data_IF_036119357105
#
_entry.id   IF_036119357105
#
_cell.length_a   1.000
_cell.length_b   1.000
_cell.length_c   1.000
_cell.angle_alpha   90.00
_cell.angle_beta   90.00
_cell.angle_gamma   90.00
#
_symmetry.space_group_name_H-M   'P 1'
#
loop_
_entity.id
_entity.type
_entity.pdbx_description
1 polymer ?
#
# COMPACT_ATOMS: atom_id res chain seq x y z
N UNK A 1 -50.29 14.60 73.12
CA UNK A 1 -49.62 13.56 72.30
C UNK A 1 -48.82 13.90 71.15
N UNK A 2 -47.90 14.54 70.88
CA UNK A 2 -47.24 15.08 69.31
C UNK A 2 -46.48 14.12 68.87
N UNK A 3 -46.97 13.69 67.60
CA UNK A 3 -45.93 12.96 66.45
C UNK A 3 -45.30 14.33 65.61
N UNK A 4 -43.95 14.14 65.70
CA UNK A 4 -42.94 14.36 65.20
C UNK A 4 -42.85 13.91 63.96
N UNK A 5 -42.85 14.46 62.92
CA UNK A 5 -42.33 13.76 61.35
C UNK A 5 -41.13 13.52 61.01
N UNK A 6 -40.12 12.53 60.71
CA UNK A 6 -38.93 12.43 60.26
C UNK A 6 -38.74 12.43 59.33
N UNK A 7 -37.56 12.82 58.88
CA UNK A 7 -37.03 13.69 57.44
C UNK A 7 -36.69 12.38 56.54
N UNK A 8 -37.17 13.18 55.32
CA UNK A 8 -37.21 12.27 54.23
C UNK A 8 -35.47 12.74 53.70
N UNK A 9 -34.27 11.75 53.62
CA UNK A 9 -33.08 11.46 53.47
C UNK A 9 -33.31 11.57 51.70
N UNK A 10 -33.13 12.49 51.01
CA UNK A 10 -33.11 12.48 49.38
C UNK A 10 -31.51 11.99 49.10
N UNK A 11 -31.84 10.15 48.94
CA UNK A 11 -30.25 9.62 48.27
C UNK A 11 -30.44 10.34 46.93
N UNK A 12 -29.19 10.96 46.62
CA UNK A 12 -29.20 11.85 45.04
C UNK A 12 -27.88 10.38 44.46
N UNK A 13 -28.63 9.94 43.90
CA UNK A 13 -27.93 8.88 42.57
C UNK A 13 -27.11 10.00 41.91
N UNK A 14 -25.79 9.80 41.95
CA UNK A 14 -24.89 10.14 41.07
C UNK A 14 -24.59 9.32 40.23
N UNK A 15 -24.89 9.60 39.28
CA UNK A 15 -25.12 8.84 37.66
C UNK A 15 -23.60 9.49 37.11
N UNK A 16 -22.53 8.05 37.36
CA UNK A 16 -21.18 8.37 36.75
C UNK A 16 -21.27 7.92 35.03
N UNK A 17 -21.88 8.61 34.50
CA UNK A 17 -21.54 8.66 33.05
C UNK A 17 -20.37 7.97 32.47
N UNK A 18 -20.25 7.13 32.33
CA UNK A 18 -18.84 6.23 31.63
C UNK A 18 -18.72 6.97 30.21
N UNK A 19 -18.06 7.74 30.17
CA UNK A 19 -17.48 8.24 28.82
C UNK A 19 -16.85 7.08 27.86
N UNK A 20 -17.43 6.16 27.61
CA UNK A 20 -16.86 5.72 27.08
C UNK A 20 -16.53 5.98 25.25
N UNK A 21 -14.92 6.38 25.88
CA UNK A 21 -14.31 7.10 24.62
C UNK A 21 -14.25 6.07 23.72
N UNK A 22 -14.64 6.27 22.53
CA UNK A 22 -14.33 5.41 21.25
C UNK A 22 -13.19 6.40 21.14
N UNK A 23 -12.30 4.99 21.22
CA UNK A 23 -11.04 5.34 20.59
C UNK A 23 -11.26 5.13 18.91
N UNK A 24 -10.87 6.14 18.56
CA UNK A 24 -10.64 6.24 16.66
C UNK A 24 -10.06 4.93 16.36
N UNK A 25 -11.22 4.32 15.62
CA UNK A 25 -10.37 3.02 14.66
C UNK A 25 -9.13 3.48 13.72
N UNK A 26 -8.53 3.81 14.32
CA UNK A 26 -6.66 4.03 13.41
C UNK A 26 -6.26 2.66 12.44
N UNK A 27 -6.36 3.60 11.49
CA UNK A 27 -6.43 2.87 10.58
C UNK A 27 -4.45 2.81 9.82
N UNK A 28 -4.28 1.38 9.06
CA UNK A 28 -2.85 0.84 9.21
C UNK A 28 -2.99 0.78 10.38
N UNK A 29 -2.22 -0.22 10.42
CA UNK A 29 -1.81 -0.66 11.71
C UNK A 29 -1.46 0.19 12.94
N UNK A 30 -1.78 1.04 13.79
CA UNK A 30 -1.21 2.20 14.57
C UNK A 30 -1.32 3.17 13.98
N UNK A 31 -1.80 3.70 12.69
CA UNK A 31 -1.64 4.77 11.92
C UNK A 31 -2.05 6.02 12.75
N UNK A 32 -1.97 6.98 12.24
CA UNK A 32 -2.12 8.76 12.76
C UNK A 32 -3.60 8.96 12.04
N UNK A 33 -4.55 8.43 11.52
CA UNK A 33 -5.47 8.85 11.01
C UNK A 33 -5.77 8.43 10.28
N UNK A 34 -7.43 9.12 9.75
CA UNK A 34 -8.26 8.82 8.49
C UNK A 34 -7.71 10.26 7.29
N UNK A 35 -7.19 10.03 6.10
CA UNK A 35 -7.52 11.49 5.54
C UNK A 35 -8.80 11.63 4.79
N UNK A 36 -9.03 13.21 5.24
CA UNK A 36 -10.76 13.18 4.60
C UNK A 36 -11.02 13.36 3.51
N UNK A 37 -10.14 12.95 2.62
CA UNK A 37 -10.16 13.04 0.91
C UNK A 37 -10.28 14.65 0.61
N UNK A 38 -9.63 15.80 1.03
CA UNK A 38 -10.34 16.66 0.42
C UNK A 38 -9.05 17.10 -0.35
N UNK A 39 -9.48 18.37 -1.42
CA UNK A 39 -8.82 18.67 -2.63
C UNK A 39 -7.49 19.58 -2.15
N UNK A 40 -7.01 19.58 -0.70
CA UNK A 40 -6.13 19.97 0.10
C UNK A 40 -4.75 19.06 0.38
N UNK A 41 -5.66 17.71 0.54
CA UNK A 41 -5.16 16.58 1.14
C UNK A 41 -3.69 16.48 0.34
N UNK A 42 -2.52 16.39 0.84
CA UNK A 42 -1.16 16.14 0.28
C UNK A 42 -1.22 14.60 -0.53
N UNK A 43 -2.10 13.91 0.54
CA UNK A 43 -2.38 12.57 0.16
C UNK A 43 -3.17 12.30 -0.99
N UNK A 44 -4.00 13.59 -1.71
CA UNK A 44 -5.08 13.27 -2.73
C UNK A 44 -5.00 12.57 -4.32
N UNK A 45 -3.26 12.23 -4.01
CA UNK A 45 -2.80 11.67 -5.56
C UNK A 45 -2.71 10.01 -5.44
N UNK A 46 -2.94 9.24 -4.00
CA UNK A 46 -3.15 7.85 -3.13
C UNK A 46 -4.45 7.67 -3.75
N UNK A 47 -4.69 6.41 -4.64
CA UNK A 47 -5.74 5.46 -4.86
C UNK A 47 -5.98 4.04 -4.84
N UNK A 48 -6.89 4.21 -4.33
CA UNK A 48 -7.30 2.86 -3.77
C UNK A 48 -7.85 1.82 -5.40
N UNK A 49 -7.15 0.90 -5.59
CA UNK A 49 -7.45 -0.11 -6.87
C UNK A 49 -8.30 -1.06 -6.38
N UNK A 50 -9.38 -1.53 -6.99
CA UNK A 50 -10.32 -2.53 -7.31
C UNK A 50 -9.97 -3.41 -8.52
N UNK A 51 -10.65 -4.82 -7.67
CA UNK A 51 -10.07 -5.96 -8.96
C UNK A 51 -11.46 -6.43 -8.71
N UNK A 52 -11.36 -7.17 -9.93
CA UNK A 52 -13.08 -7.57 -10.36
C UNK A 52 -13.39 -8.91 -9.42
N UNK A 53 -11.96 -9.68 -8.97
CA UNK A 53 -12.37 -10.79 -8.22
C UNK A 53 -12.81 -10.44 -6.79
N UNK A 54 -12.66 -8.96 -6.37
CA UNK A 54 -12.96 -8.74 -4.99
C UNK A 54 -11.64 -8.30 -4.30
N UNK A 55 -11.44 -7.64 -3.38
CA UNK A 55 -10.38 -6.95 -3.19
C UNK A 55 -9.84 -5.36 -3.09
N UNK A 56 -9.66 -4.54 -2.40
CA UNK A 56 -9.51 -3.69 -2.86
C UNK A 56 -7.67 -3.14 -2.02
N UNK A 57 -6.70 -2.79 -3.02
CA UNK A 57 -5.25 -2.51 -2.90
C UNK A 57 -5.25 -0.86 -3.14
N UNK A 58 -3.84 -0.89 -3.24
CA UNK A 58 -2.98 0.57 -3.11
C UNK A 58 -2.77 1.02 -4.35
N UNK A 59 -2.50 2.49 -4.65
CA UNK A 59 -1.47 2.48 -5.63
C UNK A 59 -1.09 4.39 -5.72
N UNK A 60 -0.33 4.67 -6.26
CA UNK A 60 -0.31 6.13 -6.38
C UNK A 60 -0.24 6.78 -7.60
N UNK A 61 -0.53 7.83 -7.72
CA UNK A 61 -0.44 8.70 -9.29
C UNK A 61 1.18 9.35 -9.45
N UNK A 62 1.78 9.04 -10.63
CA UNK A 62 3.28 8.93 -11.21
C UNK A 62 2.85 10.31 -11.97
N UNK A 63 1.86 10.46 -12.71
CA UNK A 63 1.41 11.03 -13.89
C UNK A 63 -0.19 11.41 -13.80
N UNK A 64 -0.48 12.47 -14.68
CA UNK A 64 -2.16 12.21 -14.84
C UNK A 64 -2.75 10.68 -15.63
N UNK A 65 -1.97 9.43 -15.86
CA UNK A 65 -2.79 8.73 -16.57
C UNK A 65 -1.86 7.50 -16.09
N UNK A 66 -0.93 7.54 -15.23
CA UNK A 66 -0.24 6.63 -14.82
C UNK A 66 -0.34 6.69 -13.34
N UNK A 67 -0.41 4.94 -12.48
CA UNK A 67 -0.48 4.68 -11.18
C UNK A 67 1.29 3.47 -10.92
N UNK A 68 1.70 4.00 -10.09
CA UNK A 68 2.82 2.83 -9.36
C UNK A 68 1.81 2.45 -8.09
N UNK A 69 2.18 0.97 -8.34
CA UNK A 69 1.82 0.36 -7.43
C UNK A 69 2.82 -1.84 -7.20
N UNK A 70 2.07 -2.12 -6.14
CA UNK A 70 3.29 -3.57 -6.26
C UNK A 70 2.36 -4.46 -7.35
N UNK A 71 3.84 -5.22 -8.22
CA UNK A 71 3.06 -5.99 -9.28
C UNK A 71 2.35 -7.11 -8.82
N UNK A 72 2.56 -7.94 -7.17
CA UNK A 72 1.26 -8.93 -7.65
C UNK A 72 -0.18 -8.27 -7.54
N UNK A 73 -0.10 -6.73 -6.84
CA UNK A 73 -1.86 -6.27 -6.96
C UNK A 73 -1.98 -6.87 -8.38
N UNK A 74 -1.80 -6.34 -9.48
CA UNK A 74 -2.12 -6.06 -10.64
C UNK A 74 -1.64 -7.59 -11.84
N UNK A 75 -0.71 -8.34 -11.13
CA UNK A 75 -0.17 -9.60 -12.12
C UNK A 75 -1.22 -10.17 -12.54
N UNK A 76 -2.37 -10.46 -11.74
CA UNK A 76 -3.55 -11.64 -12.22
C UNK A 76 -3.93 -10.60 -13.24
N UNK A 77 -4.40 -9.29 -13.52
CA UNK A 77 -4.71 -8.79 -14.57
C UNK A 77 -3.97 -7.63 -15.85
N UNK A 78 -2.86 -8.41 -16.21
CA UNK A 78 -2.14 -7.90 -16.60
C UNK A 78 -2.44 -7.92 -18.04
N UNK A 79 -3.46 -9.23 -18.41
CA UNK A 79 -4.04 -9.45 -20.19
C UNK A 79 -4.94 -8.96 -19.90
N UNK A 80 -5.93 -8.43 -18.98
CA UNK A 80 -7.47 -8.03 -18.84
C UNK A 80 -6.97 -6.96 -17.77
N UNK A 81 -6.34 -5.43 -18.33
CA UNK A 81 -6.19 -4.14 -17.73
C UNK A 81 -7.85 -3.62 -17.11
N UNK A 82 -8.73 -3.89 -17.95
CA UNK A 82 -9.88 -3.69 -17.86
C UNK A 82 -10.78 -3.99 -16.61
N UNK A 83 -10.48 -4.59 -16.00
CA UNK A 83 -11.01 -5.35 -14.84
C UNK A 83 -10.22 -5.01 -14.02
N UNK A 84 -9.42 -4.07 -13.48
CA UNK A 84 -8.97 -2.65 -12.81
C UNK A 84 -9.46 -1.73 -12.80
N UNK A 85 -10.33 -1.11 -11.41
CA UNK A 85 -10.67 0.03 -11.23
C UNK A 85 -9.74 0.64 -9.89
N UNK A 86 -9.64 1.77 -10.75
CA UNK A 86 -8.87 2.94 -9.88
C UNK A 86 -10.12 4.28 -9.68
N UNK A 87 -9.98 4.22 -7.99
CA UNK A 87 -10.74 5.10 -7.23
C UNK A 87 -9.87 6.42 -6.96
N UNK A 88 -10.12 7.42 -7.34
CA UNK A 88 -9.49 8.53 -7.00
C UNK A 88 -10.83 9.35 -5.50
N UNK A 89 -9.86 9.73 -4.89
CA UNK A 89 -10.70 10.04 -3.48
C UNK A 89 -9.96 11.66 -3.52
N UNK A 90 -10.69 12.57 -4.24
CA UNK A 90 -10.31 14.03 -4.62
C UNK A 90 -11.59 15.15 -4.44
N UNK A 91 -11.34 15.88 -2.96
CA UNK A 91 -12.37 16.57 -2.98
C UNK A 91 -13.87 15.45 -2.75
N UNK A 92 -13.79 14.22 -1.85
CA UNK A 92 -14.89 13.74 -1.46
C UNK A 92 -14.57 12.35 -2.20
N UNK A 93 -15.01 11.48 -1.64
CA UNK A 93 -14.91 9.86 -1.68
C UNK A 93 -15.83 9.16 -3.05
N UNK A 94 -14.53 8.24 -3.70
CA UNK A 94 -14.40 7.75 -5.49
C UNK A 94 -15.20 8.76 -6.28
N UNK A 95 -14.69 10.46 -6.03
CA UNK A 95 -15.17 11.01 -7.06
C UNK A 95 -15.37 10.73 -8.35
N UNK A 96 -13.85 10.22 -8.85
CA UNK A 96 -13.35 9.40 -10.32
C UNK A 96 -13.22 7.91 -10.14
N UNK A 97 -13.83 6.96 -11.27
CA UNK A 97 -13.45 5.74 -11.18
C UNK A 97 -12.88 5.39 -12.83
N UNK A 98 -11.52 4.88 -12.34
CA UNK A 98 -11.20 4.77 -13.98
C UNK A 98 -10.20 3.45 -14.14
N UNK A 99 -10.51 2.91 -15.35
CA UNK A 99 -9.96 1.23 -16.02
C UNK A 99 -9.18 1.47 -15.68
N UNK A 100 -8.13 0.46 -15.67
CA UNK A 100 -6.69 0.82 -16.94
C UNK A 100 -6.46 -0.18 -17.92
N UNK A 101 -6.48 0.96 -18.90
CA UNK A 101 -5.69 0.18 -20.56
C UNK A 101 -4.45 -0.35 -20.57
N UNK A 102 -3.55 -0.49 -19.55
CA UNK A 102 -2.29 -1.02 -19.55
C UNK A 102 -1.90 -1.44 -18.00
N UNK A 103 -1.02 -2.45 -18.14
CA UNK A 103 -0.24 -2.98 -17.08
C UNK A 103 0.93 -3.15 -17.52
N UNK A 104 1.92 -2.89 -16.74
CA UNK A 104 3.36 -2.81 -17.04
C UNK A 104 4.09 -3.66 -15.58
N UNK A 105 4.26 -4.87 -15.53
CA UNK A 105 4.66 -5.76 -14.52
C UNK A 105 6.58 -5.54 -14.96
N UNK A 106 7.17 -5.30 -13.84
CA UNK A 106 8.76 -5.29 -13.96
C UNK A 106 9.37 -6.52 -14.19
N UNK A 107 10.40 -6.91 -15.48
CA UNK A 107 10.39 -7.61 -15.87
C UNK A 107 10.75 -8.62 -14.80
N UNK A 108 11.69 -8.56 -14.10
CA UNK A 108 12.18 -9.60 -13.03
C UNK A 108 11.50 -9.84 -12.26
N UNK A 109 10.19 -9.39 -11.85
CA UNK A 109 9.33 -9.83 -11.13
C UNK A 109 8.67 -11.05 -11.23
N UNK A 110 8.92 -12.17 -10.49
CA UNK A 110 8.66 -13.58 -10.32
C UNK A 110 7.28 -13.56 -9.60
N UNK A 111 6.06 -14.16 -10.00
CA UNK A 111 4.80 -14.28 -9.72
C UNK A 111 4.80 -15.49 -8.54
N UNK A 112 4.31 -16.06 -7.55
CA UNK A 112 4.51 -16.87 -6.03
C UNK A 112 5.63 -17.47 -5.90
N UNK A 113 6.75 -16.88 -5.82
CA UNK A 113 7.57 -16.95 -4.70
C UNK A 113 7.20 -17.82 -3.50
N UNK A 114 7.28 -18.94 -3.89
CA UNK A 114 6.53 -19.88 -3.19
C UNK A 114 7.80 -20.24 -1.67
N UNK A 115 7.78 -20.16 -0.32
CA UNK A 115 8.16 -20.41 0.71
C UNK A 115 9.58 -21.00 0.58
N UNK A 116 10.11 -21.45 -0.26
CA UNK A 116 11.71 -21.92 -0.51
C UNK A 116 12.61 -21.68 -0.44
N UNK A 117 12.70 -20.18 -0.35
CA UNK A 117 13.96 -19.79 -0.59
C UNK A 117 13.55 -18.41 0.92
N UNK A 118 14.42 -18.69 2.01
CA UNK A 118 14.49 -17.52 3.14
C UNK A 118 14.73 -16.41 3.02
N UNK A 119 15.06 -15.66 1.93
CA UNK A 119 15.64 -14.36 1.66
C UNK A 119 14.15 -14.08 0.91
N UNK A 120 13.69 -13.03 1.16
CA UNK A 120 12.58 -12.19 0.68
C UNK A 120 12.09 -12.29 -0.39
N UNK A 121 11.46 -12.99 -0.99
CA UNK A 121 11.25 -13.29 -2.34
C UNK A 121 10.40 -12.48 -3.14
N UNK A 122 10.59 -11.03 -2.70
CA UNK A 122 9.94 -9.51 -3.11
C UNK A 122 10.14 -9.16 -3.59
N UNK A 123 11.69 -9.45 -4.44
CA UNK A 123 12.39 -8.27 -5.23
C UNK A 123 11.34 -8.11 -6.80
N UNK A 124 11.50 -6.89 -6.87
CA UNK A 124 11.04 -6.70 -8.30
C UNK A 124 9.46 -6.34 -8.22
N UNK A 125 8.66 -6.56 -7.25
CA UNK A 125 7.49 -6.61 -6.72
C UNK A 125 6.62 -5.03 -7.46
N UNK A 126 6.99 -4.49 -8.51
CA UNK A 126 6.79 -2.96 -8.70
C UNK A 126 6.00 -3.45 -9.63
N UNK A 127 4.76 -2.50 -10.37
CA UNK A 127 4.01 -2.12 -11.72
C UNK A 127 4.05 -0.68 -11.69
N UNK A 128 4.17 -0.31 -13.24
CA UNK A 128 2.93 0.52 -13.66
C UNK A 128 2.06 0.32 -13.79
N UNK A 129 1.08 1.20 -13.89
CA UNK A 129 -0.07 1.24 -14.80
C UNK A 129 -1.10 2.21 -15.58
N UNK A 130 -1.04 2.23 -16.80
CA UNK A 130 -1.65 3.09 -17.78
C UNK A 130 -3.61 3.31 -17.22
N UNK A 131 -3.96 4.26 -17.02
CA UNK A 131 -5.39 4.74 -16.44
C UNK A 131 -5.76 4.72 -18.43
N UNK A 132 -7.22 4.19 -18.38
CA UNK A 132 -8.04 4.48 -19.98
C UNK A 132 -7.94 6.10 -20.20
N UNK A 133 -8.34 7.11 -18.87
CA UNK A 133 -8.62 8.35 -18.92
C UNK A 133 -7.62 8.64 -17.98
N UNK A 134 -7.42 10.36 -18.25
CA UNK A 134 -6.87 10.78 -17.31
C UNK A 134 -7.39 11.54 -16.09
N UNK A 135 -6.96 11.24 -14.91
CA UNK A 135 -7.54 12.10 -14.16
C UNK A 135 -8.40 13.29 -13.42
N UNK A 136 -8.93 14.14 -12.82
CA UNK A 136 -9.40 15.19 -12.68
C UNK A 136 -7.99 16.05 -12.71
N UNK A 137 -8.37 17.30 -12.97
CA UNK A 137 -7.08 18.43 -13.37
C UNK A 137 -7.56 18.87 -11.75
N UNK A 138 -6.06 19.34 -11.01
CA UNK A 138 -5.83 19.42 -9.63
C UNK A 138 -5.35 18.18 -8.90
N UNK A 139 -6.06 16.87 -9.66
CA UNK A 139 -4.97 15.88 -8.72
C UNK A 139 -3.68 16.22 -8.88
N UNK A 140 -3.21 15.44 -7.68
CA UNK A 140 -1.45 16.23 -7.31
C UNK A 140 -1.16 14.55 -7.56
N UNK A 141 -0.01 14.34 -8.53
CA UNK A 141 0.91 13.13 -9.26
C UNK A 141 2.16 13.76 -8.14
N UNK A 142 3.14 12.51 -7.69
CA UNK A 142 3.95 12.34 -6.82
C UNK A 142 5.30 11.72 -8.17
N UNK A 143 6.03 12.87 -7.43
CA UNK A 143 7.52 12.42 -8.18
C UNK A 143 8.35 11.32 -7.17
N UNK A 144 9.39 10.66 -7.83
CA UNK A 144 9.97 9.80 -7.09
C UNK A 144 11.03 10.43 -6.20
N UNK A 145 11.31 9.36 -5.25
CA UNK A 145 12.82 9.66 -4.72
C UNK A 145 13.72 8.76 -5.23
N UNK A 146 14.66 9.42 -5.54
CA UNK A 146 16.09 8.45 -6.39
C UNK A 146 16.68 8.41 -5.21
N UNK A 147 17.33 9.63 -4.06
CA UNK A 147 18.31 9.41 -3.27
C UNK A 147 18.76 8.34 -2.63
N UNK A 148 19.47 8.42 -1.61
CA UNK A 148 19.64 7.54 -0.51
C UNK A 148 18.64 6.84 0.11
N UNK A 149 17.59 6.17 0.22
CA UNK A 149 16.94 6.11 1.39
C UNK A 149 16.87 5.89 2.68
N UNK A 150 18.58 5.68 2.85
CA UNK A 150 19.14 5.30 4.12
C UNK A 150 19.45 6.57 5.20
N UNK A 151 19.48 7.76 4.15
CA UNK A 151 19.54 9.39 4.67
C UNK A 151 18.11 9.85 5.13
N UNK A 152 17.13 9.17 4.69
CA UNK A 152 15.50 9.72 5.00
C UNK A 152 15.09 8.34 5.46
N UNK A 153 15.26 7.69 6.81
CA UNK A 153 14.49 7.39 7.50
C UNK A 153 13.34 7.31 7.98
N UNK A 154 12.92 8.51 8.28
CA UNK A 154 11.53 8.55 8.14
C UNK A 154 10.32 8.34 7.19
N UNK A 155 9.26 7.42 7.38
CA UNK A 155 8.94 7.26 6.67
C UNK A 155 7.02 7.54 6.57
N UNK A 156 6.68 7.99 5.73
CA UNK A 156 4.70 7.98 5.37
C UNK A 156 3.93 7.30 4.85
N UNK A 157 3.46 6.36 5.19
CA UNK A 157 2.89 5.23 4.72
C UNK A 157 1.57 5.56 4.77
N UNK A 158 0.76 5.48 3.58
CA UNK A 158 -0.79 6.02 2.85
C UNK A 158 -1.73 4.96 2.05
N UNK A 159 -2.37 4.61 2.60
CA UNK A 159 -3.22 3.32 2.01
C UNK A 159 -4.63 3.10 2.30
N UNK A 160 -5.45 1.95 2.14
CA UNK A 160 -6.70 2.26 2.05
C UNK A 160 -6.98 0.43 2.56
N UNK A 161 -6.10 -0.12 3.03
CA UNK A 161 -6.23 -1.75 3.63
C UNK A 161 -6.90 -1.56 4.85
N UNK A 162 -6.96 -2.52 5.35
CA UNK A 162 -7.22 -2.95 6.65
C UNK A 162 -7.26 -1.89 8.02
N UNK A 163 -7.80 -2.09 9.18
CA UNK A 163 -7.48 -1.64 9.98
C UNK A 163 -7.43 -2.21 11.66
N UNK A 164 -6.54 -1.45 12.72
CA UNK A 164 -6.19 -1.93 14.07
C UNK A 164 -5.35 -1.25 14.50
N UNK A 165 -4.62 -2.13 15.49
CA UNK A 165 -3.79 -1.59 16.42
C UNK A 165 -2.70 -2.65 16.96
N UNK A 166 -1.53 -1.72 17.75
CA UNK A 166 -0.19 -3.11 17.57
C UNK A 166 -0.65 -4.39 18.45
N UNK A 167 -1.61 -3.86 20.01
CA UNK A 167 -1.90 -4.84 20.31
C UNK A 167 -2.75 -6.22 20.39
N UNK A 168 -3.58 -5.43 19.30
CA UNK A 168 -4.82 -6.72 19.27
C UNK A 168 -4.79 -6.66 17.74
N UNK A 169 -3.38 -6.35 16.74
CA UNK A 169 -4.26 -7.01 15.28
C UNK A 169 -5.24 -6.65 14.80
N UNK A 170 -5.28 -6.50 13.10
CA UNK A 170 -6.06 -6.15 12.48
C UNK A 170 -7.80 -6.44 12.99
N UNK A 171 -7.83 -5.36 13.64
CA UNK A 171 -9.71 -5.62 14.01
C UNK A 171 -10.71 -5.56 12.60
N UNK A 172 -10.20 -4.89 11.82
CA UNK A 172 -10.81 -4.37 10.61
C UNK A 172 -9.95 -5.55 9.36
N UNK A 173 -10.74 -6.50 8.97
CA UNK A 173 -10.28 -7.30 7.59
C UNK A 173 -10.61 -6.74 6.77
N UNK A 174 -11.60 -6.05 6.25
CA UNK A 174 -12.05 -5.24 5.50
C UNK A 174 -11.44 -4.07 4.67
N UNK A 175 -10.35 -3.60 3.20
CA UNK A 175 -10.34 -2.93 3.10
C UNK A 175 -11.52 -1.91 2.36
N UNK A 176 -11.35 -0.63 2.22
CA UNK A 176 -12.57 0.55 2.00
C UNK A 176 -12.00 1.55 0.87
N UNK A 177 -12.44 1.46 -0.68
CA UNK A 177 -11.66 2.05 -1.51
C UNK A 177 -11.76 3.98 -1.49
N UNK A 178 -12.99 4.08 -0.23
CA UNK A 178 -13.27 5.14 -0.09
C UNK A 178 -12.51 5.79 1.75
N UNK A 179 -11.68 4.93 2.31
CA UNK A 179 -11.34 5.21 3.58
C UNK A 179 -9.48 5.03 3.41
N UNK A 180 -9.25 6.29 3.04
CA UNK A 180 -7.57 6.33 2.95
C UNK A 180 -6.77 6.79 4.36
N UNK A 181 -5.68 6.38 4.82
CA UNK A 181 -5.01 6.06 5.99
C UNK A 181 -3.94 6.33 6.05
N UNK A 182 -3.22 7.35 6.94
CA UNK A 182 -1.73 7.62 7.23
C UNK A 182 -1.64 6.88 8.46
N UNK A 183 0.05 6.67 8.23
CA UNK A 183 0.52 5.93 9.15
C UNK A 183 2.17 6.78 8.89
N UNK A 184 2.87 6.38 9.88
CA UNK A 184 4.65 6.64 10.54
C UNK A 184 5.41 4.99 10.29
N UNK A 185 6.73 5.30 9.81
CA UNK A 185 7.58 4.27 10.38
C UNK A 185 8.79 4.86 9.94
N UNK A 186 9.61 3.75 10.00
CA UNK A 186 11.27 4.16 9.58
C UNK A 186 11.34 3.26 9.10
N UNK A 187 12.96 3.28 8.16
CA UNK A 187 13.39 2.16 7.54
C UNK A 187 14.24 1.59 8.90
N UNK A 188 14.28 0.61 8.89
CA UNK A 188 15.22 -0.26 10.07
C UNK A 188 16.33 -1.16 9.57
N UNK A 189 16.34 -1.26 7.98
CA UNK A 189 17.41 -2.37 7.11
C UNK A 189 17.24 -2.18 5.65
N UNK A 190 18.01 -2.31 5.07
CA UNK A 190 17.73 -2.14 3.40
C UNK A 190 18.35 -3.70 3.06
N UNK A 191 17.80 -4.36 2.37
CA UNK A 191 18.05 -5.42 1.84
C UNK A 191 18.53 -5.36 0.31
N UNK A 192 19.78 -5.95 0.05
CA UNK A 192 20.25 -5.66 -1.53
C UNK A 192 19.34 -6.68 -2.64
N UNK A 193 19.20 -6.13 -3.53
CA UNK A 193 18.98 -7.10 -4.84
C UNK A 193 19.34 -8.43 -5.04
N UNK A 194 18.22 -9.90 -5.44
CA UNK A 194 18.54 -11.15 -5.42
C UNK A 194 19.18 -11.46 -6.73
N UNK A 195 19.59 -10.37 -7.89
CA UNK A 195 20.52 -10.33 -8.68
C UNK A 195 22.26 -10.15 -8.45
N UNK A 196 22.21 -10.29 -7.16
CA UNK A 196 23.64 -9.95 -6.44
C UNK A 196 24.55 -8.29 -6.87
N UNK A 197 24.14 -7.45 -7.36
CA UNK A 197 24.67 -6.15 -7.55
C UNK A 197 24.96 -5.62 -6.51
N UNK A 198 24.28 -5.76 -5.51
CA UNK A 198 24.45 -5.51 -3.85
C UNK A 198 23.30 -4.07 -3.57
N UNK A 199 22.88 -3.70 -4.84
CA UNK A 199 22.22 -2.58 -4.58
C UNK A 199 20.76 -2.43 -3.93
N UNK A 200 20.67 -1.76 -2.88
CA UNK A 200 19.41 -1.53 -1.54
C UNK A 200 18.27 -1.64 -2.93
N UNK A 201 17.60 -2.67 -2.72
CA UNK A 201 16.01 -2.76 -3.32
C UNK A 201 15.03 -3.04 -2.32
N UNK A 202 14.88 -3.29 -1.52
CA UNK A 202 14.07 -3.85 -0.38
C UNK A 202 14.29 -2.91 0.69
N UNK A 203 13.31 -2.11 1.27
CA UNK A 203 13.42 -1.47 2.51
C UNK A 203 12.77 -2.61 3.41
N UNK A 204 12.78 -2.74 4.81
CA UNK A 204 12.15 -3.17 5.82
C UNK A 204 11.84 -2.55 7.12
N UNK A 205 11.33 -2.62 8.09
CA UNK A 205 10.69 -1.77 9.51
C UNK A 205 10.05 -3.09 10.28
N UNK A 206 10.42 -2.74 11.60
CA UNK A 206 9.20 -3.59 12.80
C UNK A 206 8.04 -2.51 12.98
N UNK A 207 7.31 -3.25 13.69
CA UNK A 207 6.32 -2.16 14.26
C UNK A 207 6.18 -2.43 16.05
N UNK A 208 6.89 -1.38 16.40
CA UNK A 208 7.64 -0.82 17.72
C UNK A 208 6.15 -0.99 18.66
N UNK A 209 6.11 -1.82 19.77
CA UNK A 209 5.36 -1.48 20.82
C UNK A 209 6.26 -1.07 22.24
N UNK A 210 5.14 -0.65 23.16
CA UNK A 210 5.77 -0.55 24.34
C UNK A 210 6.63 -1.31 25.23
N UNK A 211 6.67 -2.45 24.83
CA UNK A 211 8.00 -3.44 25.29
C UNK A 211 8.99 -3.42 24.18
N UNK A 212 10.58 -3.47 24.97
CA UNK A 212 11.76 -3.16 23.88
C UNK A 212 11.60 -4.88 22.98
N UNK A 213 10.97 -5.83 23.60
CA UNK A 213 11.16 -7.27 22.84
C UNK A 213 9.82 -7.12 21.81
N UNK A 214 9.63 -6.25 21.27
CA UNK A 214 8.36 -5.46 20.29
C UNK A 214 9.42 -5.09 19.26
N UNK A 215 10.53 -4.25 19.34
CA UNK A 215 11.60 -3.90 18.76
C UNK A 215 12.93 -4.87 17.71
N UNK A 216 12.23 -5.78 16.63
CA UNK A 216 11.96 -7.45 16.58
C UNK A 216 13.69 -7.15 15.53
N UNK A 217 13.71 -6.21 14.68
CA UNK A 217 14.77 -5.43 13.89
C UNK A 217 16.30 -5.08 15.09
N UNK A 218 15.37 -4.01 15.67
CA UNK A 218 16.58 -3.60 16.92
C UNK A 218 17.22 -4.61 17.26
N UNK A 219 16.87 -6.04 17.47
CA UNK A 219 17.20 -7.25 18.19
C UNK A 219 18.70 -7.53 17.58
N UNK A 220 18.53 -7.43 16.40
CA UNK A 220 19.71 -7.50 15.34
C UNK A 220 20.66 -6.71 15.34
N UNK A 221 20.29 -5.09 14.94
CA UNK A 221 20.67 -4.16 14.27
C UNK A 221 21.03 -3.26 15.69
N UNK A 222 22.09 -3.08 15.67
CA UNK A 222 22.21 -2.33 17.41
C UNK A 222 21.89 -0.88 17.03
N UNK A 223 21.57 -0.09 15.72
CA UNK A 223 20.58 1.62 15.95
C UNK A 223 19.00 1.05 16.17
N UNK A 224 18.58 1.64 16.93
CA UNK A 224 17.14 1.50 17.65
C UNK A 224 16.90 2.46 16.74
N UNK A 225 15.63 2.10 16.02
CA UNK A 225 15.25 3.29 14.96
C UNK A 225 13.77 3.40 15.08
N UNK A 226 12.93 3.13 16.02
CA UNK A 226 11.94 3.07 16.41
C UNK A 226 11.21 4.72 16.40
N UNK A 227 10.54 4.93 16.14
CA UNK A 227 9.57 6.59 16.16
C UNK A 227 8.43 5.88 17.21
N UNK A 228 8.49 4.86 18.35
CA UNK A 228 7.89 4.92 19.41
C UNK A 228 6.22 3.72 18.87
N UNK A 229 5.88 3.16 20.50
CA UNK A 229 4.74 2.85 19.82
C UNK A 229 3.00 2.77 19.87
N UNK A 230 3.17 4.21 20.09
CA UNK A 230 1.84 5.58 19.57
C UNK A 230 2.34 6.17 18.53
N UNK A 231 3.61 6.01 17.59
CA UNK A 231 3.55 6.68 16.13
C UNK A 231 4.06 5.61 14.96
N UNK A 232 3.86 4.85 15.34
CA UNK A 232 4.04 4.00 14.71
C UNK A 232 3.12 2.74 13.67
N UNK A 233 3.35 2.79 12.84
CA UNK A 233 2.52 1.89 11.95
C UNK A 233 2.48 0.77 11.00
N UNK A 234 1.60 -0.59 10.59
CA UNK A 234 2.18 -1.28 9.73
C UNK A 234 1.02 -1.71 8.92
N UNK A 235 1.51 -2.52 7.80
CA UNK A 235 0.50 -2.88 6.97
C UNK A 235 -0.88 -4.03 7.73
N UNK A 236 -1.48 -3.67 6.69
CA UNK A 236 -2.48 -4.79 6.54
C UNK A 236 -2.61 -4.90 5.57
N UNK A 237 -3.80 -6.05 5.45
CA UNK A 237 -4.49 -6.39 4.35
C UNK A 237 -5.39 -5.51 3.16
N UNK A 238 -4.76 -5.65 1.91
CA UNK A 238 -5.32 -4.66 1.25
C UNK A 238 -4.07 -3.17 1.18
N UNK A 239 -3.29 -2.99 1.95
CA UNK A 239 -1.73 -1.83 1.67
C UNK A 239 -1.27 -1.65 0.94
N UNK A 240 -1.02 -3.41 0.40
CA UNK A 240 -0.11 -3.78 -1.26
C UNK A 240 -0.13 -2.69 -1.93
N UNK A 241 0.92 -2.25 -2.30
CA UNK A 241 1.18 -1.52 -3.71
C UNK A 241 0.87 -0.14 -3.01
N UNK A 242 0.73 0.55 -1.87
CA UNK A 242 0.39 1.82 -0.97
C UNK A 242 1.83 2.48 -1.02
N UNK A 243 1.95 3.69 -1.56
CA UNK A 243 3.40 4.26 -1.93
C UNK A 243 3.79 4.79 -0.52
N UNK A 244 5.21 4.73 -0.16
CA UNK A 244 5.80 4.92 0.82
C UNK A 244 6.40 6.48 0.90
N UNK A 245 6.01 7.35 1.55
CA UNK A 245 6.92 8.62 1.39
C UNK A 245 8.08 8.91 2.06
N UNK A 246 8.38 10.24 1.53
CA UNK A 246 9.59 10.90 2.56
C UNK A 246 9.40 12.30 1.82
N UNK A 247 9.72 12.92 2.96
CA UNK A 247 9.85 14.60 3.07
C UNK A 247 10.86 14.96 2.46
N UNK A 248 11.17 15.57 0.71
CA UNK A 248 12.45 15.70 0.69
C UNK A 248 12.69 17.57 0.40
N UNK A 249 12.79 17.95 1.27
CA UNK A 249 12.73 19.83 1.37
C UNK A 249 11.26 20.24 1.31
N UNK A 250 10.50 19.57 1.64
CA UNK A 250 8.85 19.96 2.17
C UNK A 250 8.65 19.31 0.78
N UNK A 251 8.57 18.88 -0.02
CA UNK A 251 7.93 17.98 -1.17
C UNK A 251 7.76 16.58 -0.79
N UNK A 252 6.36 15.96 -0.54
CA UNK A 252 6.28 14.75 -0.94
C UNK A 252 7.03 14.01 -1.90
N UNK A 253 7.76 12.58 -1.97
CA UNK A 253 8.08 11.93 -2.93
C UNK A 253 7.67 10.64 -2.82
N UNK A 254 7.44 9.77 -3.68
CA UNK A 254 7.67 8.41 -3.17
C UNK A 254 9.09 7.69 -3.52
N UNK A 255 9.25 6.79 -2.05
CA UNK A 255 10.67 6.12 -1.48
C UNK A 255 10.58 4.87 -2.02
N UNK A 256 9.27 4.24 -1.40
CA UNK A 256 8.94 3.09 -1.93
C UNK A 256 7.61 2.70 -2.35
N UNK A 257 7.12 1.45 -2.36
CA UNK A 257 5.80 0.78 -2.87
C UNK A 257 5.93 -0.54 -1.44
N UNK A 258 5.06 -0.19 -0.82
CA UNK A 258 4.96 -1.62 -0.12
C UNK A 258 4.64 -3.26 -0.36
N UNK A 259 4.84 -4.07 -0.25
CA UNK A 259 4.78 -5.37 -0.76
C UNK A 259 5.13 -6.36 0.45
N UNK A 260 4.74 -6.81 1.69
CA UNK A 260 4.17 -7.30 2.37
C UNK A 260 4.55 -6.58 4.18
N UNK A 261 4.08 -7.59 4.65
CA UNK A 261 3.48 -7.62 6.41
C UNK A 261 3.45 -8.62 6.83
N UNK A 262 4.78 -9.16 7.55
CA UNK A 262 5.08 -10.34 8.47
C UNK A 262 6.22 -11.01 8.01
N UNK A 263 6.92 -10.92 8.66
CA UNK A 263 8.50 -11.51 8.75
C UNK A 263 8.34 -13.03 8.81
N UNK A 264 9.14 -13.92 9.04
CA UNK A 264 9.62 -15.11 8.98
C UNK A 264 8.66 -15.53 10.99
N UNK A 265 8.32 -14.39 11.29
CA UNK A 265 8.16 -14.34 12.95
C UNK A 265 6.57 -14.23 13.03
N UNK A 266 5.31 -14.93 13.13
CA UNK A 266 3.95 -14.96 13.45
C UNK A 266 4.28 -14.59 14.99
N UNK A 267 3.44 -13.00 15.29
CA UNK A 267 3.82 -12.35 16.93
C UNK A 267 2.58 -13.29 17.48
N UNK A 268 2.64 -14.08 18.06
CA UNK A 268 1.22 -14.73 18.71
C UNK A 268 1.26 -14.93 20.87
N UNK A 269 -0.19 -14.81 20.87
CA UNK A 269 -0.23 -14.67 22.07
C UNK A 269 0.02 -16.18 22.85
N UNK A 270 0.26 -16.43 24.05
CA UNK A 270 0.42 -18.05 24.69
C UNK A 270 -0.52 -18.01 25.36
N UNK A 271 -1.50 -19.10 25.52
CA UNK A 271 -2.13 -19.50 26.41
C UNK A 271 -1.61 -19.88 27.99
N UNK A 272 -2.59 -20.17 29.19
CA UNK A 272 -1.91 -20.09 29.67
C UNK A 272 -1.02 -21.70 30.46
N UNK A 273 -0.79 -22.43 29.33
CA UNK A 273 0.01 -23.81 29.12
C UNK A 273 0.67 -23.55 28.84
N UNK A 274 1.18 -22.14 27.91
CA UNK A 274 2.65 -21.89 26.78
C UNK A 274 2.07 -22.36 25.49
N UNK A 275 1.15 -22.71 25.19
CA UNK A 275 1.25 -22.60 23.30
C UNK A 275 0.50 -21.59 23.18
N UNK A 276 1.07 -21.53 21.49
CA UNK A 276 0.94 -20.50 20.86
C UNK A 276 -0.34 -20.31 20.20
N UNK A 277 -1.22 -18.89 20.43
CA UNK A 277 -2.37 -18.89 20.03
C UNK A 277 -2.51 -17.83 19.50
N UNK A 278 -3.66 -17.22 18.72
CA UNK A 278 -4.04 -15.80 18.45
C UNK A 278 -2.81 -15.04 16.82
N UNK A 279 -1.74 -16.03 16.25
CA UNK A 279 -0.96 -15.45 15.53
C UNK A 279 -0.97 -14.32 14.55
N UNK A 280 -0.60 -13.69 14.36
CA UNK A 280 -0.83 -12.64 13.62
C UNK A 280 0.05 -11.76 13.28
N UNK A 281 0.44 -11.34 11.94
CA UNK A 281 1.37 -10.65 11.43
C UNK A 281 1.05 -9.10 11.62
N UNK A 282 0.56 -8.77 12.12
CA UNK A 282 0.29 -7.55 12.49
C UNK A 282 0.19 -6.69 13.64
N UNK A 283 0.98 -7.59 14.42
CA UNK A 283 0.83 -6.65 15.96
C UNK A 283 2.10 -6.10 15.94
N UNK A 284 2.41 -5.49 17.22
CA UNK A 284 3.57 -5.40 17.98
C UNK A 284 4.95 -6.34 17.99
N UNK A 285 5.50 -6.11 16.62
CA UNK A 285 7.12 -6.99 16.41
C UNK A 285 7.02 -7.60 14.98
N UNK A 286 5.57 -7.24 14.63
CA UNK A 286 5.43 -7.44 13.22
C UNK A 286 6.54 -6.82 12.25
N UNK A 287 6.83 -7.21 11.38
CA UNK A 287 7.66 -6.87 10.19
C UNK A 287 6.91 -6.29 9.20
N UNK A 288 7.50 -5.29 8.35
CA UNK A 288 6.75 -4.56 6.94
C UNK A 288 7.68 -4.17 6.25
N UNK A 289 7.52 -3.95 4.74
CA UNK A 289 8.40 -3.54 3.60
C UNK A 289 8.15 -3.54 2.31
N UNK A 290 8.69 -3.34 1.66
CA UNK A 290 8.55 -3.16 0.05
C UNK A 290 9.79 -2.84 -0.49
N UNK A 291 9.38 -2.24 -1.96
CA UNK A 291 10.62 -2.10 -3.13
C UNK A 291 10.48 -0.22 -2.76
N UNK A 292 12.06 -0.22 -2.56
CA UNK A 292 13.06 1.08 -3.18
C UNK A 292 12.82 1.23 -4.12
N UNK A 293 12.23 2.56 -4.21
CA UNK A 293 11.72 3.00 -5.68
C UNK A 293 13.24 3.62 -6.29
N UNK A 294 14.26 3.67 -6.20
CA UNK A 294 15.37 4.82 -6.88
C UNK A 294 15.91 3.56 -7.60
N UNK A 295 16.17 2.01 -7.36
CA UNK A 295 16.76 1.71 -8.50
C UNK A 295 15.95 1.27 -9.94
N UNK A 296 14.82 1.57 -9.54
CA UNK A 296 13.30 0.84 -10.61
C UNK A 296 13.00 2.28 -11.26
N UNK A 297 14.08 3.84 -10.55
CA UNK A 297 13.55 4.62 -11.41
C UNK A 297 13.42 4.86 -12.91
N UNK A 298 14.22 4.94 -13.46
CA UNK A 298 14.88 4.50 -14.94
C UNK A 298 13.84 3.83 -15.84
N UNK A 299 13.41 2.46 -15.19
CA UNK A 299 12.60 1.86 -15.74
C UNK A 299 11.12 2.12 -15.95
N UNK A 300 10.66 2.60 -14.69
CA UNK A 300 9.06 3.51 -14.58
C UNK A 300 8.76 4.73 -15.20
N UNK A 301 10.15 5.22 -15.34
CA UNK A 301 10.45 6.76 -16.23
C UNK A 301 10.10 6.22 -17.59
N UNK A 302 10.54 4.95 -18.12
CA UNK A 302 10.55 4.57 -19.55
C UNK A 302 9.00 3.97 -20.09
N UNK A 303 8.54 3.24 -18.90
CA UNK A 303 7.07 3.50 -19.04
C UNK A 303 5.91 4.07 -19.15
N UNK A 304 6.16 5.44 -18.83
CA UNK A 304 5.74 6.84 -18.95
C UNK A 304 5.65 7.05 -20.26
N UNK A 305 6.52 7.35 -20.86
CA UNK A 305 7.26 7.75 -22.12
C UNK A 305 6.95 6.60 -23.31
N UNK A 306 7.22 5.53 -22.87
CA UNK A 306 6.59 4.54 -24.19
C UNK A 306 5.67 4.81 -24.59
N UNK A 307 5.49 4.26 -25.88
CA UNK A 307 4.08 4.77 -27.07
C UNK A 307 3.24 2.97 -26.13
N UNK A 308 2.11 2.87 -25.78
CA UNK A 308 1.31 1.79 -25.97
C UNK A 308 1.95 0.99 -27.00
N UNK A 309 2.44 -0.57 -26.90
CA UNK A 309 2.24 -1.18 -27.98
C UNK A 309 0.85 -1.41 -28.74
N UNK A 310 0.51 -0.54 -30.17
CA UNK A 310 -0.30 -1.23 -30.56
C UNK A 310 -1.14 -2.04 -30.51
N UNK A 311 -2.32 -2.68 -29.85
CA UNK A 311 -2.52 -4.06 -30.29
C UNK A 311 -2.83 -4.47 -31.79
N UNK A 312 -1.45 -5.45 -32.23
CA UNK A 312 -1.19 -6.05 -33.55
C UNK A 312 -2.43 -5.48 -34.82
N UNK A 313 -2.48 -3.95 -34.57
CA UNK A 313 -3.13 -3.20 -35.93
C UNK A 313 -2.31 -3.57 -36.58
N UNK A 314 -1.11 -3.17 -36.54
CA UNK A 314 0.37 -3.15 -38.03
C UNK A 314 -0.28 -5.11 -38.61
N UNK A 315 -0.57 -5.85 -37.51
CA UNK A 315 -0.58 -7.50 -38.50
C UNK A 315 -1.77 -7.16 -39.22
N UNK A 316 -2.66 -7.28 -38.37
CA UNK A 316 -3.67 -6.78 -39.38
C UNK A 316 -3.83 -5.83 -40.89
N UNK A 317 -3.16 -4.72 -40.80
CA UNK A 317 -3.40 -3.73 -41.37
C UNK A 317 -2.39 -4.68 -42.91
N UNK A 318 -0.87 -4.88 -42.52
CA UNK A 318 -0.35 -5.82 -43.53
C UNK A 318 -0.99 -6.94 -43.71
N UNK A 319 -1.90 -7.79 -43.20
CA UNK A 319 -2.36 -8.71 -43.64
C UNK A 319 -3.57 -8.66 -44.00
N UNK A 320 -4.35 -7.30 -44.11
CA UNK A 320 -5.37 -6.61 -45.45
C UNK A 320 -4.71 -6.50 -46.45
N UNK A 321 -3.36 -5.46 -46.43
CA UNK A 321 -2.63 -4.53 -47.79
C UNK A 321 -2.37 -6.36 -48.38
N UNK A 322 -1.68 -8.05 -47.76
CA UNK A 322 -1.54 -8.49 -48.50
C UNK A 322 -2.79 -9.80 -49.16
N UNK A 323 -3.84 -9.52 -48.69
CA UNK A 323 -5.31 -9.90 -48.75
C UNK A 323 -5.45 -8.94 -50.24
N UNK A 324 -5.52 -7.91 -50.26
CA UNK A 324 -5.99 -6.72 -51.70
C UNK A 324 -4.89 -7.05 -52.40
N UNK A 325 -3.46 -7.17 -52.45
CA UNK A 325 -2.49 -7.75 -53.44
C UNK A 325 -2.63 -8.90 -53.87
N UNK A 326 -3.24 -9.86 -53.03
CA UNK A 326 -3.73 -10.99 -53.71
C UNK A 326 -4.82 -11.17 -54.54
N UNK A 327 -5.41 -10.33 -54.86
CA UNK A 327 -6.75 -10.16 -55.60
C UNK A 327 -6.55 -9.33 -56.43
N UNK A 328 -5.49 -8.23 -56.63
CA UNK A 328 -5.44 -7.70 -57.55
C UNK A 328 -4.44 -8.11 -58.28
N UNK A 329 -3.96 -9.56 -58.02
CA UNK A 329 -2.57 -10.49 -58.99
C UNK A 329 -3.34 -11.33 -59.54
N UNK A 330 -4.82 -11.65 -58.70
CA UNK A 330 -5.93 -12.71 -59.66
C UNK A 330 -6.74 -11.79 -61.40
N UNK A 331 -6.88 -10.86 -61.08
CA UNK A 331 -7.68 -10.12 -61.68
C UNK A 331 -6.71 -9.38 -62.84
N UNK A 332 -5.53 -9.83 -63.27
CA UNK A 332 -4.43 -9.07 -64.16
C UNK A 332 -4.31 -10.61 -65.24
N UNK A 333 -4.65 -11.54 -64.82
CA UNK A 333 -3.90 -12.41 -65.31
C UNK A 333 -5.20 -13.20 -66.22
N UNK A 334 -6.18 -12.24 -66.82
CA UNK A 334 -7.45 -13.03 -68.20
C UNK A 334 -7.20 -12.26 -69.14
#
# INVERSE_FOLDING_TARGET
MGYAPLPSSLVRLSGLALLLAASPAVALMGGSGIDPNTTSSPWAGVVSITANQGGTYTGALIGNRYVLTAAHVVYGNRNTPGNLTFNVNYGGNLTQQISAEAVYIHPSYTEGNTASTPEFAWNDDIAVVKLSAAVADGVPAYGLFTGDLATHRDLTLVAYGGAGDGATGTVTSGSNPAVKRVGKNRVDDLLPDDEGSGVAEVFVFDFDGPDASTNAIGQAVPANLTLGANIEAQYAGGDSGSPVFVNDNGIWKIAGIAAFNGGTTLVCDKDAQGKLINCVNTKFGAIGGGMVVAPHADWIQARMTSPVPEPHSWVSFLAGLGLIGGLMRQRGGQ
#
